data_IF_229114341622
#
_entry.id   IF_229114341622
#
_cell.length_a   1.000
_cell.length_b   1.000
_cell.length_c   1.000
_cell.angle_alpha   90.00
_cell.angle_beta   90.00
_cell.angle_gamma   90.00
#
_symmetry.space_group_name_H-M   'P 1'
#
loop_
_entity.id
_entity.type
_entity.pdbx_description
1 polymer ?
#
# COMPACT_ATOMS: atom_id res chain seq x y z
N UNK A 1 -8.81 17.87 21.80
CA UNK A 1 -8.59 16.86 20.87
C UNK A 1 -7.32 16.18 21.25
N UNK A 2 -6.62 15.09 21.60
CA UNK A 2 -5.75 14.02 21.20
C UNK A 2 -5.98 12.95 20.89
N UNK A 3 -4.84 12.28 20.09
CA UNK A 3 -5.16 10.75 19.18
C UNK A 3 -4.29 9.83 20.00
N UNK A 4 -4.43 8.72 19.63
CA UNK A 4 -3.71 7.66 19.92
C UNK A 4 -3.87 6.41 18.52
N UNK A 5 -2.48 6.53 17.83
CA UNK A 5 -2.10 5.50 17.20
C UNK A 5 -1.60 4.51 17.34
N UNK A 6 -2.51 3.38 16.62
CA UNK A 6 -2.30 1.92 16.84
C UNK A 6 -0.91 1.33 16.17
N UNK A 7 -0.32 1.09 16.57
CA UNK A 7 1.06 0.78 15.40
C UNK A 7 1.99 0.02 16.41
N UNK A 8 1.56 -0.66 17.40
CA UNK A 8 2.76 -2.18 17.50
C UNK A 8 2.43 -3.22 16.88
N UNK A 9 1.43 -3.26 15.65
CA UNK A 9 1.14 -4.72 14.81
C UNK A 9 2.39 -5.28 13.49
N UNK A 10 2.63 -6.91 14.27
CA UNK A 10 3.48 -7.53 13.47
C UNK A 10 3.87 -7.16 12.06
N UNK A 11 2.79 -7.19 11.17
CA UNK A 11 2.53 -7.21 10.01
C UNK A 11 2.34 -8.70 9.24
N UNK A 12 2.09 -9.79 10.05
CA UNK A 12 2.72 -11.02 10.02
C UNK A 12 1.92 -11.66 7.87
N UNK A 13 1.08 -10.78 7.62
CA UNK A 13 0.93 -11.31 6.11
C UNK A 13 1.25 -10.23 5.40
N UNK A 14 2.02 -9.50 5.70
CA UNK A 14 2.95 -8.60 4.62
C UNK A 14 4.64 -9.42 4.85
N UNK A 15 4.67 -10.54 5.08
CA UNK A 15 5.96 -11.20 5.38
C UNK A 15 6.38 -11.58 3.84
N UNK A 16 7.75 -11.37 3.56
CA UNK A 16 8.53 -10.94 4.22
C UNK A 16 8.95 -9.68 3.77
N UNK A 17 8.15 -8.49 3.61
CA UNK A 17 8.40 -6.88 3.59
C UNK A 17 8.05 -6.53 4.88
N UNK A 18 7.31 -6.97 5.70
CA UNK A 18 7.21 -6.55 7.11
C UNK A 18 8.45 -6.78 8.19
N UNK A 19 9.30 -7.50 7.77
CA UNK A 19 10.57 -8.32 8.19
C UNK A 19 11.82 -6.72 8.53
N UNK A 20 11.54 -5.97 7.47
CA UNK A 20 12.82 -4.99 7.13
C UNK A 20 12.23 -3.61 7.57
N UNK A 21 11.09 -3.58 7.52
CA UNK A 21 10.49 -2.26 7.51
C UNK A 21 8.73 -2.17 8.15
N UNK A 22 8.76 -1.84 9.21
CA UNK A 22 7.52 -1.65 10.20
C UNK A 22 6.44 -1.61 8.97
N UNK A 23 4.61 -1.71 9.19
CA UNK A 23 3.86 -1.89 8.66
C UNK A 23 3.53 -0.09 8.30
N UNK A 24 3.32 0.50 9.67
CA UNK A 24 3.04 1.95 9.76
C UNK A 24 3.78 2.70 8.82
N UNK A 25 5.39 2.32 8.35
CA UNK A 25 6.25 3.30 7.29
C UNK A 25 5.74 2.57 5.63
N UNK A 26 4.79 1.66 5.36
CA UNK A 26 5.02 1.43 4.31
C UNK A 26 4.06 2.48 3.96
N UNK A 27 5.22 3.35 2.30
CA UNK A 27 4.76 4.12 1.55
C UNK A 27 3.58 4.21 0.75
N UNK A 28 3.08 5.45 0.84
CA UNK A 28 1.96 5.17 -0.18
C UNK A 28 2.17 6.33 -1.15
N UNK A 29 2.50 6.29 -2.17
CA UNK A 29 2.62 7.25 -2.85
C UNK A 29 4.16 8.00 -2.67
N UNK A 30 5.25 7.32 -2.53
CA UNK A 30 6.78 7.84 -1.42
C UNK A 30 6.28 8.31 -0.04
N UNK A 31 5.02 8.52 0.24
CA UNK A 31 5.11 9.22 1.71
C UNK A 31 4.63 7.40 2.78
N UNK A 32 5.63 7.65 3.75
CA UNK A 32 5.06 6.48 4.77
C UNK A 32 3.34 6.94 5.18
N UNK A 33 2.89 5.52 5.80
CA UNK A 33 1.60 5.80 5.70
C UNK A 33 1.27 6.61 7.21
N UNK A 34 2.56 5.94 8.00
CA UNK A 34 2.04 6.78 9.66
C UNK A 34 2.28 8.73 9.63
N UNK A 35 3.10 8.57 8.62
CA UNK A 35 3.13 10.14 8.62
C UNK A 35 2.13 11.18 7.86
N UNK A 36 0.86 10.20 6.61
CA UNK A 36 0.06 11.06 6.20
C UNK A 36 -1.30 10.64 7.42
N UNK A 37 -0.89 9.79 8.62
CA UNK A 37 -2.28 9.50 9.08
C UNK A 37 -1.93 10.28 10.49
N UNK A 38 -0.63 11.22 10.73
CA UNK A 38 -0.21 11.88 11.52
C UNK A 38 -0.76 13.42 10.97
N UNK A 39 -0.52 13.80 9.59
CA UNK A 39 -0.98 14.58 9.10
C UNK A 39 -2.48 15.07 9.22
N UNK A 40 -3.22 14.07 8.63
CA UNK A 40 -4.95 13.84 8.77
C UNK A 40 -5.31 14.41 10.19
N UNK A 41 -4.53 14.15 11.37
CA UNK A 41 -4.92 14.47 12.52
C UNK A 41 -4.52 16.20 12.73
N UNK A 42 -3.35 16.28 12.52
CA UNK A 42 -2.88 17.71 12.22
C UNK A 42 -4.43 18.78 11.82
N UNK A 43 -4.38 17.90 10.70
CA UNK A 43 -5.32 18.73 9.58
C UNK A 43 -6.93 19.01 10.58
N UNK A 44 -7.07 17.81 11.10
CA UNK A 44 -8.23 17.58 12.02
C UNK A 44 -8.38 18.61 13.40
N UNK A 45 -7.03 19.24 13.31
CA UNK A 45 -6.94 20.09 14.91
C UNK A 45 -6.89 19.03 16.05
N UNK A 46 -6.23 18.23 15.71
CA UNK A 46 -5.08 17.32 17.00
C UNK A 46 -4.18 18.25 17.92
N UNK A 47 -4.26 18.11 18.87
CA UNK A 47 -2.80 18.80 19.52
C UNK A 47 -1.59 18.06 20.68
N UNK A 48 -2.05 16.58 20.20
CA UNK A 48 -0.95 16.03 20.63
C UNK A 48 -1.00 14.84 19.96
N UNK A 49 -0.03 13.50 19.59
CA UNK A 49 -0.43 12.33 18.97
C UNK A 49 0.30 11.20 20.13
N UNK A 50 0.16 10.21 20.52
CA UNK A 50 0.76 9.67 21.08
C UNK A 50 0.67 8.25 19.95
N UNK A 51 1.66 7.44 19.85
CA UNK A 51 1.94 6.37 18.90
C UNK A 51 2.12 5.39 20.01
N UNK A 52 1.22 3.96 19.98
CA UNK A 52 2.49 2.89 20.55
C UNK A 52 2.49 1.88 19.66
N UNK A 53 4.07 1.52 20.27
CA UNK A 53 4.93 0.93 19.21
C UNK A 53 5.93 -0.58 19.66
N UNK A 54 5.94 -1.63 19.17
CA UNK A 54 6.52 -3.47 19.53
C UNK A 54 7.33 -3.49 18.69
N UNK A 55 7.03 -3.97 17.31
CA UNK A 55 7.76 -4.65 16.77
C UNK A 55 8.89 -3.15 15.91
N UNK A 56 9.52 -3.94 15.37
CA UNK A 56 10.25 -2.47 14.95
C UNK A 56 10.71 -1.41 15.67
N UNK A 57 9.97 -1.13 16.66
CA UNK A 57 9.61 -0.16 17.20
C UNK A 57 10.83 0.90 16.82
N UNK A 58 11.87 0.85 17.33
CA UNK A 58 13.30 1.59 16.60
C UNK A 58 13.27 2.73 15.32
N UNK A 59 12.63 1.46 14.52
CA UNK A 59 12.46 2.09 12.65
C UNK A 59 11.51 3.44 12.86
N UNK A 60 10.35 3.12 14.28
CA UNK A 60 9.44 4.12 14.15
C UNK A 60 9.94 5.32 14.85
N UNK A 61 10.50 5.07 16.18
CA UNK A 61 11.03 5.80 16.87
C UNK A 61 11.85 6.93 16.01
N UNK A 62 13.01 6.53 15.34
CA UNK A 62 14.03 7.15 14.37
C UNK A 62 13.09 7.92 12.93
N UNK A 63 11.68 7.32 12.54
CA UNK A 63 11.56 8.10 11.62
C UNK A 63 10.55 9.21 12.30
N UNK A 64 9.78 9.12 13.51
CA UNK A 64 9.49 10.43 14.37
C UNK A 64 10.32 11.31 14.85
N UNK A 65 11.60 10.79 15.09
CA UNK A 65 12.65 11.90 15.36
C UNK A 65 13.17 13.08 14.47
N UNK A 66 13.11 12.04 13.14
CA UNK A 66 13.86 12.75 12.07
C UNK A 66 12.63 13.49 11.35
N UNK A 67 11.36 13.65 12.14
CA UNK A 67 10.37 14.41 11.25
C UNK A 67 10.06 16.07 11.97
N UNK A 68 9.31 17.32 11.41
CA UNK A 68 8.88 17.81 12.18
C UNK A 68 7.55 18.67 12.23
N UNK A 69 6.76 18.04 13.49
CA UNK A 69 5.27 18.41 13.26
C UNK A 69 5.19 19.53 13.69
N UNK A 70 4.07 19.87 13.85
CA UNK A 70 3.27 21.43 14.47
C UNK A 70 2.98 21.06 15.36
N UNK A 71 2.83 19.92 15.99
CA UNK A 71 2.33 19.18 17.40
C UNK A 71 3.11 18.28 17.94
N UNK A 72 3.36 17.89 19.16
CA UNK A 72 3.70 16.65 20.02
C UNK A 72 3.58 15.69 19.59
N UNK A 73 4.39 14.59 19.04
CA UNK A 73 4.23 13.53 18.71
C UNK A 73 4.82 12.46 18.76
N UNK A 74 5.00 11.42 20.18
CA UNK A 74 5.79 10.97 20.50
C UNK A 74 5.38 9.61 20.45
N UNK A 75 6.51 8.67 20.68
CA UNK A 75 6.16 7.24 20.65
C UNK A 75 5.92 6.26 22.07
N UNK A 76 5.31 5.50 22.31
CA UNK A 76 5.27 4.65 23.63
C UNK A 76 5.67 3.02 23.09
N UNK A 77 6.73 2.78 23.48
CA UNK A 77 6.73 0.87 23.29
C UNK A 77 6.41 0.52 24.55
N UNK A 78 6.01 -0.48 23.90
CA UNK A 78 4.88 -1.78 24.72
C UNK A 78 6.04 -2.70 24.65
N UNK A 79 6.73 -3.12 25.64
CA UNK A 79 7.21 -4.65 25.37
C UNK A 79 6.62 -5.70 25.71
N UNK A 80 5.02 -5.59 25.70
CA UNK A 80 4.26 -7.16 25.72
C UNK A 80 3.03 -6.34 25.13
N UNK A 81 2.69 -7.03 23.89
CA UNK A 81 1.53 -6.61 23.18
C UNK A 81 0.31 -7.21 23.82
N UNK A 82 -0.26 -6.15 24.78
CA UNK A 82 -1.35 -6.33 25.45
C UNK A 82 -2.69 -6.09 24.78
N UNK A 83 -2.70 -6.53 23.70
CA UNK A 83 -4.04 -6.10 22.46
C UNK A 83 -4.27 -4.59 22.61
N UNK A 84 -5.36 -4.14 21.62
CA UNK A 84 -5.74 -2.72 21.23
C UNK A 84 -6.40 -1.91 22.20
N UNK A 85 -6.97 -2.67 23.30
CA UNK A 85 -7.40 -1.90 24.44
C UNK A 85 -6.48 -2.27 25.77
N UNK A 86 -5.59 -2.55 25.97
CA UNK A 86 -4.21 -2.65 26.89
C UNK A 86 -3.58 -1.52 26.20
N UNK A 87 -3.40 -1.30 25.06
CA UNK A 87 -2.49 -0.14 24.14
C UNK A 87 -3.32 1.46 24.72
N UNK A 88 -4.79 1.40 24.71
CA UNK A 88 -5.52 2.73 25.34
C UNK A 88 -5.57 2.82 26.87
N UNK A 89 -5.50 1.76 27.16
CA UNK A 89 -5.15 1.47 28.59
C UNK A 89 -3.82 2.41 29.15
N UNK A 90 -2.92 1.78 28.35
CA UNK A 90 -1.19 2.47 28.64
C UNK A 90 -1.15 3.76 28.02
N UNK A 91 -2.42 4.45 27.40
CA UNK A 91 -2.32 6.17 27.31
C UNK A 91 -3.17 6.56 27.88
N UNK A 92 -3.55 6.11 29.15
CA UNK A 92 -4.44 6.82 29.92
C UNK A 92 -3.47 8.03 30.45
N UNK A 93 -2.56 8.30 30.95
CA UNK A 93 -1.45 9.28 31.07
C UNK A 93 -1.35 10.38 30.32
N UNK A 94 -1.52 9.88 29.02
CA UNK A 94 -1.43 11.00 28.07
C UNK A 94 -2.75 12.00 27.86
N UNK A 95 -3.99 11.13 27.78
CA UNK A 95 -5.09 11.11 27.71
C UNK A 95 -5.71 12.35 28.67
N UNK A 96 -5.97 13.04 28.49
CA UNK A 96 -7.07 14.14 29.39
C UNK A 96 -8.70 14.01 29.48
N UNK A 97 -9.59 14.84 30.08
CA UNK A 97 -10.61 14.76 30.57
C UNK A 97 -11.50 14.74 29.14
N UNK A 98 -10.88 15.01 28.13
CA UNK A 98 -11.58 14.96 26.60
C UNK A 98 -11.84 14.27 26.22
N UNK A 99 -12.67 13.81 24.90
CA UNK A 99 -12.66 12.40 24.12
C UNK A 99 -11.26 12.58 23.31
N UNK A 100 -10.94 11.28 23.42
CA UNK A 100 -9.66 10.77 22.49
C UNK A 100 -9.79 10.05 21.49
N UNK A 101 -9.40 10.52 19.98
CA UNK A 101 -9.38 9.69 18.91
C UNK A 101 -8.40 8.60 19.14
N UNK A 102 -8.76 7.28 19.06
CA UNK A 102 -7.63 6.15 18.17
C UNK A 102 -7.82 5.90 17.51
N UNK A 103 -6.91 5.27 16.58
CA UNK A 103 -7.20 5.25 14.79
C UNK A 103 -5.97 3.87 14.43
N UNK A 104 -6.10 2.87 13.71
CA UNK A 104 -5.10 2.08 12.87
C UNK A 104 -4.49 2.62 12.50
N UNK A 105 -2.93 1.87 12.53
CA UNK A 105 -2.04 2.58 11.74
C UNK A 105 -1.74 1.99 10.47
N UNK A 106 -2.98 1.11 9.97
CA UNK A 106 -3.01 -0.06 9.19
C UNK A 106 -4.23 0.03 7.86
N UNK A 107 -4.63 1.48 8.04
CA UNK A 107 -5.50 1.74 7.13
C UNK A 107 -5.31 3.15 6.49
N UNK A 108 -5.47 3.27 5.33
CA UNK A 108 -5.26 4.81 3.85
C UNK A 108 -6.33 4.89 3.83
N UNK A 109 -6.87 6.33 4.35
CA UNK A 109 -8.62 7.11 4.20
C UNK A 109 -8.48 8.58 3.82
N UNK A 110 -9.41 8.55 3.53
CA UNK A 110 -9.89 10.41 3.06
C UNK A 110 -10.83 10.98 4.77
N UNK A 111 -11.31 9.84 5.33
CA UNK A 111 -12.11 10.13 5.90
C UNK A 111 -11.64 11.70 7.12
N UNK A 112 -12.67 12.76 7.16
CA UNK A 112 -12.80 13.64 7.87
C UNK A 112 -12.61 13.52 8.98
N UNK A 113 -11.39 13.64 9.93
CA UNK A 113 -11.52 13.21 11.34
C UNK A 113 -12.21 14.29 11.99
N UNK A 114 -11.93 15.53 11.77
CA UNK A 114 -12.85 16.81 12.51
C UNK A 114 -13.80 16.23 13.00
N UNK A 115 -14.96 16.25 11.60
CA UNK A 115 -16.01 15.19 11.56
C UNK A 115 -16.54 14.22 12.70
N UNK A 116 -15.62 13.67 12.49
CA UNK A 116 -15.69 12.20 13.36
C UNK A 116 -15.84 12.59 14.86
N UNK A 117 -15.20 13.70 15.07
CA UNK A 117 -15.03 14.00 16.43
C UNK A 117 -16.17 15.12 16.47
N UNK A 118 -16.27 15.96 16.17
CA UNK A 118 -17.36 16.65 16.20
C UNK A 118 -18.55 16.02 16.23
N UNK A 119 -18.97 14.85 15.75
CA UNK A 119 -20.36 14.00 15.84
C UNK A 119 -20.20 13.20 17.12
N UNK A 120 -18.82 12.72 17.59
CA UNK A 120 -18.56 12.55 18.87
C UNK A 120 -19.72 13.40 20.04
N UNK A 121 -19.11 14.81 20.02
CA UNK A 121 -19.03 15.41 20.65
C UNK A 121 -20.83 16.27 20.88
N UNK A 122 -21.68 15.45 19.72
CA UNK A 122 -23.31 15.81 19.63
C UNK A 122 -23.75 14.87 20.33
N UNK A 123 -23.23 14.25 20.98
CA UNK A 123 -24.19 12.88 22.13
C UNK A 123 -22.97 12.48 22.82
N UNK A 124 -23.84 12.07 24.37
CA UNK A 124 -23.27 11.49 25.41
C UNK A 124 -22.91 9.72 25.74
N UNK A 125 -22.77 9.56 24.84
CA UNK A 125 -22.49 8.31 24.49
C UNK A 125 -21.16 7.71 24.51
N UNK A 126 -20.64 6.91 25.36
CA UNK A 126 -18.96 7.19 25.79
C UNK A 126 -18.10 6.62 24.82
N UNK A 127 -18.74 5.79 23.57
CA UNK A 127 -17.85 5.53 22.12
C UNK A 127 -18.47 5.90 20.74
N UNK A 128 -17.65 6.57 20.20
CA UNK A 128 -18.38 5.93 18.82
C UNK A 128 -17.42 5.73 17.88
N UNK A 129 -17.95 4.45 16.98
CA UNK A 129 -16.83 3.63 16.09
C UNK A 129 -17.52 4.27 14.58
N UNK A 130 -16.14 4.63 13.66
CA UNK A 130 -16.60 4.79 12.53
C UNK A 130 -16.94 3.41 11.46
N UNK A 131 -17.96 3.40 10.93
CA UNK A 131 -18.20 2.32 10.20
C UNK A 131 -18.43 2.22 8.67
N UNK A 132 -18.15 1.95 7.93
CA UNK A 132 -18.36 1.93 6.89
C UNK A 132 -18.95 0.43 5.87
N UNK A 133 -19.92 0.43 4.99
CA UNK A 133 -20.56 -0.69 4.15
C UNK A 133 -19.36 -1.02 3.32
N UNK A 134 -18.40 -2.08 3.87
CA UNK A 134 -17.52 -2.86 2.48
C UNK A 134 -17.50 -4.56 3.14
N UNK A 135 -18.35 -5.27 2.32
CA UNK A 135 -18.94 -6.41 2.50
C UNK A 135 -17.96 -7.44 2.58
N UNK A 136 -16.45 -7.50 1.97
CA UNK A 136 -15.17 -8.16 2.78
C UNK A 136 -15.41 -8.29 4.39
N UNK A 137 -15.54 -7.59 4.86
CA UNK A 137 -15.46 -6.41 6.56
C UNK A 137 -16.12 -6.60 7.29
N UNK A 138 -17.72 -6.74 6.43
CA UNK A 138 -18.65 -6.46 7.36
C UNK A 138 -18.99 -6.86 9.01
N UNK A 139 -18.42 -6.58 10.15
CA UNK A 139 -18.42 -7.48 11.26
C UNK A 139 -18.82 -6.98 12.47
N UNK A 140 -19.55 -5.68 12.21
CA UNK A 140 -20.53 -5.31 13.32
C UNK A 140 -21.51 -4.96 12.79
N UNK A 141 -22.81 -5.37 13.94
CA UNK A 141 -24.49 -5.12 13.91
C UNK A 141 -24.80 -3.96 14.05
N UNK A 142 -25.36 -2.94 13.80
CA UNK A 142 -26.14 -1.44 13.85
C UNK A 142 -27.52 -1.67 13.73
N UNK A 143 -28.37 -0.95 14.46
CA UNK A 143 -29.67 -1.30 14.73
C UNK A 143 -29.87 0.56 13.99
N UNK A 144 -30.91 0.60 13.89
CA UNK A 144 -32.01 1.63 13.08
C UNK A 144 -31.39 2.85 13.30
N UNK A 145 -31.32 2.95 14.76
CA UNK A 145 -31.11 4.07 15.59
C UNK A 145 -29.49 4.23 15.50
N UNK A 146 -28.60 3.54 14.65
CA UNK A 146 -27.33 4.06 14.73
C UNK A 146 -26.79 3.59 15.99
N UNK A 147 -26.93 2.53 16.88
CA UNK A 147 -26.21 1.97 17.74
C UNK A 147 -25.94 0.27 17.55
N UNK A 148 -24.70 0.37 18.02
CA UNK A 148 -23.79 -1.06 18.23
C UNK A 148 -24.62 -1.90 18.65
N UNK A 149 -25.33 -3.13 18.02
CA UNK A 149 -25.51 -4.51 18.57
C UNK A 149 -25.25 -5.57 18.84
N UNK A 150 -23.99 -5.71 18.22
CA UNK A 150 -22.92 -7.09 18.13
C UNK A 150 -21.71 -6.72 17.32
N UNK A 151 -20.80 -7.71 17.82
CA UNK A 151 -19.32 -8.31 16.80
C UNK A 151 -19.26 -9.48 16.52
N UNK A 152 -18.89 -9.37 15.40
CA UNK A 152 -18.85 -11.00 14.80
C UNK A 152 -17.33 -11.08 13.96
N UNK A 153 -17.02 -12.54 14.35
CA UNK A 153 -15.67 -12.95 13.49
C UNK A 153 -16.16 -12.93 12.11
N UNK A 154 -15.45 -12.52 11.40
CA UNK A 154 -15.60 -12.50 9.83
C UNK A 154 -14.81 -13.42 9.35
N UNK A 155 -14.31 -14.36 10.04
CA UNK A 155 -13.34 -15.60 9.24
C UNK A 155 -14.08 -16.63 9.78
N UNK A 156 -15.13 -16.46 10.66
CA UNK A 156 -15.75 -17.92 10.85
C UNK A 156 -17.63 -17.83 10.15
N UNK A 157 -17.68 -16.48 9.59
CA UNK A 157 -18.97 -16.63 8.56
C UNK A 157 -18.54 -15.41 7.70
N UNK A 158 -17.91 -15.71 6.55
CA UNK A 158 -17.99 -14.49 5.56
C UNK A 158 -18.81 -14.58 4.51
N UNK A 159 -19.23 -13.08 4.52
CA UNK A 159 -19.93 -12.96 3.75
C UNK A 159 -21.77 -12.90 3.77
N UNK A 160 -21.96 -12.90 4.60
CA UNK A 160 -23.38 -12.27 5.34
C UNK A 160 -23.85 -11.11 4.46
N UNK A 161 -23.96 -10.74 3.22
CA UNK A 161 -24.58 -10.04 2.78
C UNK A 161 -26.06 -9.77 2.86
N UNK A 162 -26.43 -8.34 2.92
CA UNK A 162 -27.63 -7.90 3.27
C UNK A 162 -28.14 -7.88 4.71
N UNK A 163 -28.33 -6.27 5.66
CA UNK A 163 -29.28 -6.32 6.33
C UNK A 163 -30.26 -7.16 6.42
N UNK A 164 -30.61 -7.59 7.73
CA UNK A 164 -31.54 -9.14 7.66
C UNK A 164 -32.67 -8.19 8.81
N UNK A 165 -33.88 -8.36 8.48
CA UNK A 165 -34.34 -8.21 9.64
C UNK A 165 -34.43 -9.94 10.47
N UNK A 166 -33.94 -9.22 11.32
CA UNK A 166 -33.88 -10.12 12.34
C UNK A 166 -35.26 -10.18 13.10
N UNK A 167 -36.24 -11.08 12.82
CA UNK A 167 -37.34 -11.25 13.49
C UNK A 167 -36.97 -11.48 14.68
N UNK A 168 -37.03 -11.32 15.93
CA UNK A 168 -37.31 -11.61 17.19
C UNK A 168 -38.67 -11.70 17.70
N UNK A 169 -39.05 -12.89 17.89
CA UNK A 169 -40.19 -13.30 18.69
C UNK A 169 -40.66 -12.55 19.28
N UNK A 170 -40.17 -12.00 20.95
CA UNK A 170 -40.55 -10.99 21.58
C UNK A 170 -40.73 -9.57 21.40
N UNK A 171 -40.04 -8.70 20.36
CA UNK A 171 -39.77 -7.40 20.18
C UNK A 171 -40.03 -6.65 19.42
N UNK A 172 -40.68 -7.49 18.04
CA UNK A 172 -40.88 -7.49 16.85
C UNK A 172 -39.94 -7.75 15.64
N UNK A 173 -39.44 -6.67 14.71
CA UNK A 173 -38.39 -6.87 13.65
C UNK A 173 -37.35 -6.21 13.56
N UNK A 174 -36.38 -6.28 14.57
CA UNK A 174 -35.25 -5.36 14.64
C UNK A 174 -34.12 -5.55 13.19
N UNK A 175 -34.73 -4.69 12.00
CA UNK A 175 -33.29 -4.39 11.10
C UNK A 175 -32.11 -3.81 11.73
N UNK A 176 -31.54 -4.95 11.36
CA UNK A 176 -29.90 -4.71 11.66
C UNK A 176 -28.85 -4.86 10.39
N UNK A 177 -27.98 -3.91 10.26
CA UNK A 177 -27.22 -3.71 9.10
C UNK A 177 -26.25 -4.49 9.76
N UNK A 178 -24.98 -4.99 9.00
CA UNK A 178 -23.81 -5.14 9.00
C UNK A 178 -22.86 -4.38 7.96
N UNK A 179 -21.88 -3.70 9.04
CA UNK A 179 -20.78 -2.92 8.28
C UNK A 179 -19.69 -3.31 8.76
N UNK A 180 -18.39 -2.62 8.55
CA UNK A 180 -17.03 -3.21 8.58
C UNK A 180 -16.55 -2.28 9.90
N UNK A 181 -15.91 -2.19 10.39
CA UNK A 181 -15.63 -1.52 11.49
C UNK A 181 -14.00 -0.46 11.02
N UNK A 182 -13.98 0.19 10.61
CA UNK A 182 -13.08 1.16 10.19
C UNK A 182 -11.60 1.28 10.74
N UNK A 183 -11.13 0.79 11.82
CA UNK A 183 -10.41 1.18 13.03
C UNK A 183 -10.06 2.40 13.41
N UNK A 184 -10.93 3.50 12.86
CA UNK A 184 -11.40 4.82 13.70
C UNK A 184 -12.61 4.72 15.13
N UNK A 185 -12.40 5.22 15.89
CA UNK A 185 -12.88 5.84 16.75
C UNK A 185 -12.75 6.57 18.33
N UNK A 186 -13.73 7.18 18.70
CA UNK A 186 -13.83 8.06 19.47
C UNK A 186 -14.11 7.88 20.97
N UNK A 187 -13.23 8.01 21.99
CA UNK A 187 -13.95 7.42 23.71
C UNK A 187 -13.45 8.40 24.22
N UNK A 188 -14.76 8.40 25.41
CA UNK A 188 -14.60 9.13 26.33
C UNK A 188 -13.63 8.55 27.38
N UNK A 189 -13.25 9.25 28.42
CA UNK A 189 -11.96 8.83 29.36
C UNK A 189 -12.97 7.96 30.27
N UNK A 190 -13.96 7.87 30.65
CA UNK A 190 -14.55 6.60 31.55
C UNK A 190 -14.95 5.16 31.08
N UNK A 191 -14.38 4.88 29.82
CA UNK A 191 -14.20 3.57 29.10
C UNK A 191 -12.90 2.60 29.98
N UNK A 192 -12.05 3.98 30.59
CA UNK A 192 -10.79 3.10 30.84
C UNK A 192 -11.03 2.26 32.19
N UNK A 193 -12.36 2.52 33.01
CA UNK A 193 -13.09 1.61 34.10
C UNK A 193 -12.92 0.05 33.58
N UNK A 194 -13.44 0.04 32.17
CA UNK A 194 -13.83 -1.28 31.69
C UNK A 194 -12.71 -1.73 30.99
N UNK A 195 -11.26 -1.36 30.92
CA UNK A 195 -10.18 -1.80 30.46
C UNK A 195 -9.41 -2.84 31.61
N UNK A 196 -9.16 -4.40 31.32
CA UNK A 196 -8.72 -4.93 32.64
C UNK A 196 -6.97 -4.39 32.27
N UNK A 197 -6.38 -4.42 33.79
CA UNK A 197 -4.88 -3.91 33.69
C UNK A 197 -4.39 -5.31 33.66
N UNK A 198 -2.90 -4.54 33.06
CA UNK A 198 -1.77 -5.79 32.90
C UNK A 198 -2.24 -6.98 32.43
N UNK A 199 -3.46 -6.66 31.29
CA UNK A 199 -3.86 -8.00 30.45
C UNK A 199 -4.26 -7.94 29.03
N UNK A 200 -3.88 -8.81 28.38
CA UNK A 200 -4.24 -8.75 27.09
C UNK A 200 -5.89 -8.08 27.13
N UNK A 201 -5.96 -7.21 26.17
CA UNK A 201 -7.74 -6.87 25.80
C UNK A 201 -7.84 -6.10 24.45
N UNK A 202 -8.26 -6.79 23.50
CA UNK A 202 -9.10 -6.26 22.38
C UNK A 202 -10.29 -5.04 22.78
N UNK A 203 -10.08 -3.98 21.47
CA UNK A 203 -10.93 -2.84 21.58
C UNK A 203 -12.27 -3.38 21.73
N UNK A 204 -12.54 -4.46 21.25
CA UNK A 204 -13.68 -5.52 20.38
C UNK A 204 -13.97 -5.98 22.30
N UNK A 205 -13.24 -6.10 22.85
CA UNK A 205 -13.95 -6.91 24.55
C UNK A 205 -13.99 -5.68 25.30
N UNK A 206 -13.54 -4.46 25.21
CA UNK A 206 -14.12 -3.01 25.52
C UNK A 206 -15.64 -2.95 25.35
N UNK A 207 -15.57 -3.31 24.17
CA UNK A 207 -17.08 -2.54 23.78
C UNK A 207 -18.41 -3.81 23.61
N UNK A 208 -17.68 -5.02 24.02
CA UNK A 208 -18.99 -5.76 24.61
C UNK A 208 -18.78 -5.78 26.24
N UNK A 209 -18.08 -5.62 26.54
CA UNK A 209 -18.28 -5.76 27.97
C UNK A 209 -19.19 -4.21 28.60
N UNK A 210 -19.06 -3.18 27.65
CA UNK A 210 -19.56 -1.63 27.57
C UNK A 210 -21.58 -2.04 27.51
N UNK A 211 -21.57 -2.77 26.28
CA UNK A 211 -22.95 -3.44 25.91
C UNK A 211 -23.60 -4.43 26.65
N UNK A 212 -22.60 -5.53 27.44
CA UNK A 212 -23.14 -6.31 28.52
C UNK A 212 -23.68 -5.47 29.75
N UNK A 213 -23.03 -4.21 30.00
CA UNK A 213 -23.28 -3.74 31.14
C UNK A 213 -24.55 -2.83 30.81
N UNK A 214 -25.11 -2.54 29.84
CA UNK A 214 -26.25 -1.41 29.59
C UNK A 214 -25.50 -0.61 28.73
N UNK A 215 -24.56 0.06 28.91
CA UNK A 215 -24.11 0.85 27.89
C UNK A 215 -24.62 1.15 26.66
N UNK A 216 -24.79 2.28 25.42
CA UNK A 216 -24.83 1.95 24.35
C UNK A 216 -23.50 2.93 23.81
N UNK A 217 -23.14 2.18 22.40
CA UNK A 217 -22.24 2.54 21.50
C UNK A 217 -22.91 3.21 20.34
N UNK A 218 -22.49 4.30 19.79
CA UNK A 218 -22.76 5.06 18.66
C UNK A 218 -22.37 4.60 17.25
N UNK A 219 -22.61 4.18 16.32
CA UNK A 219 -21.68 4.20 14.84
C UNK A 219 -22.20 5.33 14.50
N UNK A 220 -20.99 5.77 13.76
CA UNK A 220 -21.17 6.68 12.71
C UNK A 220 -20.78 6.11 11.69
N UNK A 221 -21.62 6.23 10.84
CA UNK A 221 -21.49 5.41 9.32
C UNK A 221 -21.11 6.59 8.56
N UNK A 222 -20.16 6.29 7.71
CA UNK A 222 -19.66 6.87 6.37
C UNK A 222 -20.29 6.66 5.26
N UNK A 223 -20.57 7.41 4.33
CA UNK A 223 -20.87 6.66 2.81
C UNK A 223 -20.20 7.74 1.94
N UNK A 224 -19.26 6.83 0.91
CA UNK A 224 -18.84 8.18 -0.11
C UNK A 224 -17.10 8.30 0.26
N UNK A 225 -16.57 7.64 1.81
CA UNK A 225 -15.30 8.22 1.83
C UNK A 225 -14.46 6.90 1.64
N UNK A 226 -13.67 7.42 0.81
CA UNK A 226 -12.06 6.09 0.52
C UNK A 226 -11.90 5.60 1.98
N UNK A 227 -11.67 3.97 2.44
CA UNK A 227 -11.34 3.62 3.09
C UNK A 227 -10.44 2.06 2.52
N UNK A 228 -9.36 1.92 3.34
CA UNK A 228 -8.44 0.63 2.61
C UNK A 228 -7.58 -0.17 3.57
N UNK A 229 -7.92 -0.85 4.20
CA UNK A 229 -7.13 -2.05 4.88
C UNK A 229 -5.76 -2.06 4.16
N UNK A 230 -4.48 -1.95 4.79
CA UNK A 230 -3.42 -2.34 3.78
C UNK A 230 -2.40 -3.48 4.86
N UNK A 231 -3.57 -4.60 5.41
CA UNK A 231 -2.66 -5.28 6.00
C UNK A 231 -2.36 -6.69 5.12
N UNK A 232 -2.59 -6.99 3.83
CA UNK A 232 -1.70 -7.86 3.23
C UNK A 232 -1.14 -7.36 1.91
N UNK A 233 -0.80 -7.61 1.00
CA UNK A 233 0.16 -7.24 -0.24
C UNK A 233 -0.35 -6.82 -1.53
N UNK A 234 -1.86 -7.72 -1.50
CA UNK A 234 -2.51 -6.99 -2.45
C UNK A 234 -3.06 -5.99 -1.90
N UNK A 235 -3.77 -5.86 -0.80
CA UNK A 235 -4.01 -4.50 -0.49
C UNK A 235 -3.57 -3.69 -0.34
N UNK A 236 -2.12 -3.59 0.22
CA UNK A 236 -1.06 -2.68 -0.08
C UNK A 236 -1.00 -1.59 -1.63
N UNK A 237 -0.88 -2.96 -2.45
CA UNK A 237 -0.64 -2.62 -3.84
C UNK A 237 -1.46 -1.74 -4.36
N UNK A 238 -2.82 -2.25 -4.05
CA UNK A 238 -4.68 -1.70 -4.42
C UNK A 238 -4.38 0.10 -3.71
N UNK A 239 -3.65 0.11 -2.73
CA UNK A 239 -3.96 1.34 -1.85
C UNK A 239 -3.01 1.97 -2.77
N UNK A 240 -1.44 1.71 -3.34
CA UNK A 240 -1.03 2.48 -3.95
C UNK A 240 -1.10 2.88 -5.22
N UNK A 241 -2.09 2.19 -5.76
CA UNK A 241 -2.34 2.61 -7.22
C UNK A 241 -3.85 3.19 -7.37
N UNK A 242 -4.69 2.73 -6.44
CA UNK A 242 -5.79 3.86 -5.82
C UNK A 242 -5.45 5.43 -5.71
N UNK A 243 -4.40 5.44 -4.86
CA UNK A 243 -3.51 6.95 -4.49
C UNK A 243 -2.77 7.81 -5.99
N UNK A 244 -2.36 6.75 -6.82
CA UNK A 244 -1.13 7.42 -7.82
C UNK A 244 -1.50 7.15 -9.09
N UNK A 245 -2.59 6.18 -9.41
CA UNK A 245 -3.33 6.05 -10.96
C UNK A 245 -4.38 7.53 -11.09
N UNK A 246 -5.09 8.16 -10.23
CA UNK A 246 -5.40 9.07 -10.76
C UNK A 246 -4.20 10.20 -11.03
N UNK A 247 -3.58 10.44 -9.87
CA UNK A 247 -2.82 11.75 -9.73
C UNK A 247 -1.54 11.51 -10.73
N UNK A 248 -0.98 10.28 -11.71
CA UNK A 248 -0.67 9.68 -12.84
C UNK A 248 -1.10 10.86 -14.24
N UNK A 249 -2.63 10.39 -14.07
CA UNK A 249 -3.43 10.97 -15.25
C UNK A 249 -3.65 12.33 -15.09
N UNK A 250 -3.64 13.09 -13.93
CA UNK A 250 -3.77 14.53 -13.84
C UNK A 250 -2.42 14.87 -14.17
N UNK A 251 -1.52 14.31 -14.12
CA UNK A 251 0.14 15.03 -14.16
C UNK A 251 0.10 15.07 -16.06
N UNK A 252 -0.22 13.97 -16.53
CA UNK A 252 -0.26 14.17 -17.64
C UNK A 252 -1.26 15.13 -18.21
N UNK A 253 -2.29 14.83 -18.24
CA UNK A 253 -3.38 15.86 -18.41
C UNK A 253 -4.19 16.39 -17.36
N UNK A 254 -3.80 17.72 -16.67
CA UNK A 254 -4.61 18.69 -15.58
C UNK A 254 -6.17 18.82 -15.54
N UNK A 255 -6.52 18.52 -17.00
CA UNK A 255 -8.21 18.79 -16.51
C UNK A 255 -8.45 17.30 -16.41
N UNK A 256 -8.28 16.23 -16.41
CA UNK A 256 -8.47 14.88 -15.85
C UNK A 256 -9.37 15.05 -15.09
N UNK A 257 -10.89 14.49 -15.93
CA UNK A 257 -12.14 14.21 -14.56
C UNK A 257 -12.12 12.99 -13.96
N UNK A 258 -12.42 13.19 -12.04
CA UNK A 258 -12.39 12.13 -11.30
C UNK A 258 -13.12 10.76 -12.06
N UNK A 259 -13.17 10.06 -13.28
CA UNK A 259 -13.79 8.99 -14.21
C UNK A 259 -13.21 7.92 -13.82
N UNK A 260 -14.30 6.59 -13.74
CA UNK A 260 -13.26 5.51 -13.46
C UNK A 260 -12.01 5.38 -14.29
N UNK A 261 -11.09 4.85 -13.70
CA UNK A 261 -9.79 4.02 -14.59
C UNK A 261 -9.89 2.17 -14.84
N UNK A 262 -9.65 2.14 -16.08
CA UNK A 262 -10.14 0.50 -16.31
C UNK A 262 -8.69 0.28 -16.11
N UNK A 263 -8.54 -1.30 -15.83
CA UNK A 263 -6.87 -1.68 -16.01
C UNK A 263 -6.69 -2.95 -17.08
N UNK A 264 -6.24 -2.98 -17.97
CA UNK A 264 -6.32 -4.52 -18.85
C UNK A 264 -4.89 -5.10 -18.29
N UNK A 265 -4.92 -6.32 -18.18
CA UNK A 265 -3.63 -7.08 -18.27
C UNK A 265 -2.57 -6.94 -19.38
N UNK A 266 -1.93 -6.45 -19.79
CA UNK A 266 -0.78 -6.22 -21.03
C UNK A 266 0.06 -7.79 -21.07
N UNK A 267 0.53 -8.32 -21.96
CA UNK A 267 0.96 -9.33 -22.84
C UNK A 267 2.61 -9.60 -21.75
N UNK A 268 2.91 -10.28 -21.34
CA UNK A 268 4.60 -10.70 -20.53
C UNK A 268 5.56 -9.73 -21.41
N UNK A 269 6.62 -9.79 -20.73
CA UNK A 269 7.78 -9.50 -21.55
C UNK A 269 9.41 -10.32 -21.76
N UNK A 270 8.85 -11.27 -21.34
CA UNK A 270 9.79 -12.44 -20.73
C UNK A 270 10.25 -12.08 -19.03
N UNK A 271 10.17 -11.09 -18.71
CA UNK A 271 10.28 -10.70 -17.47
C UNK A 271 9.28 -11.14 -16.50
N UNK A 272 9.97 -11.15 -14.84
CA UNK A 272 8.66 -11.02 -13.88
C UNK A 272 7.76 -10.23 -13.22
N UNK A 273 7.76 -8.99 -14.13
CA UNK A 273 7.29 -7.58 -14.15
C UNK A 273 5.95 -7.79 -14.99
N UNK A 274 5.14 -7.23 -14.25
CA UNK A 274 3.32 -7.63 -14.73
C UNK A 274 2.60 -5.79 -15.06
N UNK A 275 2.79 -6.39 -16.60
CA UNK A 275 2.55 -4.85 -17.38
C UNK A 275 0.74 -4.71 -17.36
N UNK A 276 0.49 -3.33 -17.22
CA UNK A 276 -1.15 -2.92 -17.46
C UNK A 276 -1.58 -1.95 -18.37
N UNK A 277 -2.28 -1.89 -19.42
CA UNK A 277 -2.84 -0.89 -19.92
C UNK A 277 -4.14 0.06 -18.86
N UNK A 278 -3.54 1.41 -18.55
CA UNK A 278 -4.85 1.64 -17.43
C UNK A 278 -5.37 2.72 -18.76
N UNK A 279 -6.80 2.84 -18.17
CA UNK A 279 -7.45 3.78 -19.43
C UNK A 279 -8.27 4.52 -18.69
N UNK A 280 -8.98 6.08 -19.00
CA UNK A 280 -9.84 6.68 -18.87
C UNK A 280 -10.14 7.37 -19.45
N UNK A 281 -11.21 7.67 -20.24
CA UNK A 281 -11.79 8.31 -21.44
C UNK A 281 -11.82 7.61 -22.53
N UNK A 282 -10.48 8.30 -23.48
CA UNK A 282 -9.93 8.26 -24.92
C UNK A 282 -8.25 8.02 -24.72
N UNK A 283 -8.10 8.47 -23.21
CA UNK A 283 -6.51 8.53 -23.04
C UNK A 283 -5.61 7.26 -22.26
N UNK A 284 -4.85 7.06 -22.41
CA UNK A 284 -3.79 5.56 -21.74
C UNK A 284 -2.79 5.77 -20.94
N UNK A 285 -2.44 5.36 -19.98
CA UNK A 285 -1.18 5.28 -19.51
C UNK A 285 -0.83 3.71 -19.62
N UNK A 286 0.35 3.52 -19.16
CA UNK A 286 1.01 2.10 -18.79
C UNK A 286 1.54 2.12 -17.18
N UNK A 287 1.06 0.91 -16.98
CA UNK A 287 1.80 0.92 -15.73
C UNK A 287 2.50 -0.47 -15.26
N UNK A 288 3.81 -0.23 -14.68
CA UNK A 288 4.47 -2.01 -14.32
C UNK A 288 4.76 -1.82 -13.03
N UNK A 289 4.04 -2.89 -12.67
CA UNK A 289 4.32 -4.20 -11.40
C UNK A 289 5.27 -4.60 -11.23
N UNK A 290 6.66 -4.15 -10.51
CA UNK A 290 8.31 -5.09 -10.55
C UNK A 290 7.53 -5.83 -8.85
N UNK A 291 6.72 -5.50 -8.02
CA UNK A 291 6.60 -6.36 -6.73
C UNK A 291 7.39 -5.80 -5.85
N UNK A 292 6.86 -6.07 -4.62
CA UNK A 292 7.33 -5.31 -3.03
C UNK A 292 9.11 -5.29 -3.15
N UNK A 293 9.58 -4.32 -2.85
CA UNK A 293 10.59 -4.24 -2.08
C UNK A 293 11.51 -5.22 -1.21
N UNK A 294 12.31 -5.60 -1.74
CA UNK A 294 12.40 -6.86 -0.50
C UNK A 294 13.67 -6.70 0.35
N UNK A 295 14.64 -5.65 0.10
CA UNK A 295 15.65 -5.45 0.61
C UNK A 295 15.91 -3.88 0.68
N UNK A 296 16.71 -3.33 1.64
CA UNK A 296 17.42 -1.92 1.55
C UNK A 296 18.40 -1.64 0.28
N UNK A 297 18.26 -0.55 -0.03
CA UNK A 297 19.19 -0.28 -1.11
C UNK A 297 18.73 -0.31 -2.76
N UNK A 298 19.30 0.06 -3.79
CA UNK A 298 18.72 -0.06 -5.17
C UNK A 298 17.81 -1.14 -5.36
N UNK A 299 16.43 -0.98 -5.87
CA UNK A 299 15.99 -1.79 -6.39
C UNK A 299 15.59 -1.20 -8.08
N UNK A 300 15.21 -2.57 -8.58
CA UNK A 300 15.00 -2.61 -10.53
C UNK A 300 13.89 -1.74 -10.57
N UNK A 301 13.16 -1.15 -9.77
CA UNK A 301 12.09 -0.56 -10.22
C UNK A 301 12.93 1.16 -9.54
N UNK A 302 14.08 1.89 -8.98
CA UNK A 302 14.35 2.73 -8.97
C UNK A 302 15.30 2.80 -9.99
N UNK A 303 15.80 1.61 -10.73
CA UNK A 303 16.98 1.82 -11.73
C UNK A 303 16.36 2.24 -13.04
N UNK A 304 15.09 1.13 -13.10
CA UNK A 304 13.88 1.35 -14.25
C UNK A 304 13.38 2.87 -14.26
N UNK A 305 13.25 3.78 -13.27
CA UNK A 305 12.43 4.69 -13.07
C UNK A 305 13.92 6.00 -13.25
N UNK A 306 15.24 5.87 -12.86
CA UNK A 306 16.41 6.51 -12.97
C UNK A 306 16.64 6.32 -14.12
N UNK A 307 17.10 5.76 -15.42
CA UNK A 307 17.71 5.52 -15.79
C UNK A 307 16.43 5.61 -17.30
N UNK A 308 15.68 5.54 -16.88
CA UNK A 308 14.58 6.12 -18.19
C UNK A 308 14.24 7.28 -18.36
N UNK A 309 14.42 7.92 -17.10
CA UNK A 309 14.27 9.29 -17.10
C UNK A 309 15.20 10.17 -17.51
N UNK A 310 16.64 9.64 -17.23
CA UNK A 310 17.98 10.16 -17.81
C UNK A 310 17.81 9.82 -19.46
N UNK A 311 17.31 8.81 -20.26
CA UNK A 311 17.48 8.47 -21.24
C UNK A 311 16.39 9.63 -21.96
N UNK A 312 15.09 9.31 -21.41
CA UNK A 312 14.18 10.27 -21.42
C UNK A 312 14.53 12.00 -21.90
N UNK A 313 15.79 12.83 -20.82
CA UNK A 313 16.34 13.80 -20.89
C UNK A 313 17.25 14.13 -22.10
N UNK A 314 17.96 13.13 -22.66
CA UNK A 314 18.76 13.15 -23.24
C UNK A 314 18.49 13.00 -24.95
N UNK A 315 16.61 13.34 -24.87
CA UNK A 315 16.36 13.05 -25.87
C UNK A 315 16.22 11.27 -26.66
N UNK A 316 16.04 10.66 -25.93
CA UNK A 316 15.95 8.94 -26.27
C UNK A 316 14.59 8.82 -26.47
N UNK A 317 13.89 8.20 -27.53
CA UNK A 317 12.86 7.94 -27.28
C UNK A 317 12.17 6.04 -26.77
N UNK A 318 12.05 6.55 -25.20
CA UNK A 318 11.65 5.94 -24.75
C UNK A 318 10.47 6.67 -23.58
N UNK A 319 9.71 5.72 -23.35
CA UNK A 319 8.16 5.97 -22.41
C UNK A 319 8.87 7.07 -21.44
N UNK A 320 8.15 7.89 -21.53
CA UNK A 320 7.99 9.13 -19.95
C UNK A 320 7.77 8.28 -18.52
N UNK A 321 8.57 8.32 -18.03
CA UNK A 321 8.09 8.05 -16.16
C UNK A 321 7.39 9.24 -15.83
N UNK A 322 6.24 9.24 -15.61
CA UNK A 322 5.30 10.20 -15.36
C UNK A 322 5.37 9.95 -13.58
N UNK A 323 5.66 9.43 -13.21
CA UNK A 323 5.58 8.67 -11.29
C UNK A 323 6.17 7.44 -10.89
N UNK A 324 6.43 6.97 -9.94
CA UNK A 324 6.80 5.54 -9.40
C UNK A 324 6.45 5.45 -7.77
N UNK A 325 6.38 4.60 -6.96
CA UNK A 325 6.98 3.99 -5.71
C UNK A 325 7.70 2.60 -5.58
N UNK A 326 8.63 3.54 -5.46
CA UNK A 326 10.01 2.42 -5.12
C UNK A 326 9.75 0.96 -4.11
N UNK A 327 8.78 1.22 -3.24
CA UNK A 327 8.40 -0.05 -2.01
C UNK A 327 7.66 -0.84 -2.72
N UNK A 328 6.34 0.01 -3.22
CA UNK A 328 5.29 -1.27 -3.97
C UNK A 328 5.64 -1.27 -4.72
N UNK A 329 6.80 -1.21 -5.63
CA UNK A 329 7.20 -1.55 -6.89
C UNK A 329 6.22 -1.22 -8.15
N UNK A 330 4.70 -0.13 -8.02
CA UNK A 330 4.79 0.50 -9.05
C UNK A 330 5.07 1.88 -9.78
N UNK A 331 5.67 1.73 -11.13
CA UNK A 331 5.86 2.78 -12.27
C UNK A 331 4.50 3.22 -12.86
N UNK A 332 4.16 4.24 -13.17
CA UNK A 332 3.39 4.71 -14.51
C UNK A 332 4.25 5.31 -15.61
N UNK A 333 3.77 5.03 -16.80
CA UNK A 333 4.14 5.95 -17.98
C UNK A 333 3.35 5.85 -18.97
N UNK A 334 3.77 7.23 -20.01
CA UNK A 334 3.48 7.19 -21.17
C UNK A 334 2.90 5.64 -21.80
N UNK A 335 1.90 5.48 -22.43
CA UNK A 335 1.33 4.69 -23.10
C UNK A 335 2.16 4.89 -24.89
N UNK A 336 3.03 4.26 -25.37
CA UNK A 336 3.09 4.21 -26.59
C UNK A 336 2.52 3.35 -27.52
N UNK A 337 1.57 2.90 -27.36
CA UNK A 337 0.72 2.03 -28.05
C UNK A 337 1.06 0.52 -28.25
N UNK A 338 0.10 0.33 -29.29
CA UNK A 338 0.58 -1.61 -29.45
C UNK A 338 1.15 -1.61 -30.88
N UNK A 339 1.49 -0.95 -31.25
CA UNK A 339 2.98 -0.98 -32.96
C UNK A 339 4.31 -1.23 -32.79
N UNK A 340 4.50 -2.46 -32.55
CA UNK A 340 5.62 -2.96 -32.29
C UNK A 340 6.20 -3.10 -34.25
N UNK A 341 7.92 -3.19 -33.80
CA UNK A 341 8.67 -3.34 -35.42
C UNK A 341 8.34 -4.43 -36.03
N UNK A 342 7.99 -4.98 -35.44
CA UNK A 342 7.84 -6.81 -35.69
C UNK A 342 6.35 -6.39 -37.03
N UNK A 343 5.38 -6.35 -36.30
CA UNK A 343 3.93 -6.23 -36.86
C UNK A 343 4.47 -5.76 -38.25
N UNK A 344 5.20 -3.94 -38.05
CA UNK A 344 5.31 -3.01 -38.90
C UNK A 344 5.67 -4.01 -40.31
N UNK A 345 7.36 -4.45 -39.87
CA UNK A 345 7.95 -5.33 -41.17
C UNK A 345 6.99 -6.29 -41.32
N UNK A 346 6.29 -7.09 -40.54
CA UNK A 346 5.54 -7.85 -41.49
C UNK A 346 4.25 -7.68 -42.30
N UNK A 347 3.82 -6.72 -42.07
CA UNK A 347 2.66 -5.52 -42.72
C UNK A 347 3.37 -5.54 -44.15
N UNK A 348 4.81 -4.53 -44.18
CA UNK A 348 4.94 -4.17 -45.11
C UNK A 348 5.23 -4.95 -46.38
N UNK A 349 5.32 -5.14 -47.48
CA UNK A 349 5.20 -5.82 -48.69
C UNK A 349 6.63 -5.28 -49.60
N UNK A 350 7.32 -4.13 -48.84
CA UNK A 350 8.34 -3.82 -49.67
C UNK A 350 9.71 -3.80 -48.80
N UNK A 351 10.91 -4.29 -49.49
CA UNK A 351 12.16 -3.94 -48.95
C UNK A 351 12.71 -3.02 -48.38
N UNK A 352 12.62 -1.49 -49.08
CA UNK A 352 13.19 -0.37 -49.16
C UNK A 352 12.61 0.40 -47.70
N UNK A 353 10.72 -0.14 -47.98
CA UNK A 353 10.34 0.52 -45.99
C UNK A 353 10.55 -0.39 -45.18
N UNK A 354 11.24 -1.86 -45.25
CA UNK A 354 11.41 -2.64 -44.25
C UNK A 354 12.82 -2.12 -43.74
N UNK A 355 14.01 -1.60 -44.74
CA UNK A 355 15.32 -1.22 -44.41
C UNK A 355 14.85 0.15 -44.27
N UNK A 356 14.26 0.80 -44.10
CA UNK A 356 14.00 2.21 -43.61
C UNK A 356 13.58 2.13 -41.85
N UNK A 357 13.01 0.89 -41.88
CA UNK A 357 12.58 1.02 -40.49
C UNK A 357 13.52 0.83 -39.37
N UNK A 358 14.58 -0.51 -40.24
CA UNK A 358 15.40 -0.81 -39.61
C UNK A 358 17.06 -0.20 -39.62
N UNK A 359 17.05 1.08 -40.91
CA UNK A 359 17.57 2.19 -40.68
C UNK A 359 17.27 3.14 -39.31
N UNK A 360 15.78 3.25 -39.45
CA UNK A 360 15.85 4.39 -38.06
C UNK A 360 15.80 3.53 -36.86
N UNK A 361 15.98 2.31 -36.81
CA UNK A 361 16.07 1.62 -34.96
C UNK A 361 17.25 2.21 -34.83
N UNK A 362 18.45 1.66 -35.80
CA UNK A 362 20.17 1.73 -36.04
C UNK A 362 20.37 3.17 -35.14
N UNK A 363 19.70 4.01 -36.22
CA UNK A 363 19.95 5.72 -35.73
C UNK A 363 19.59 6.05 -33.93
N UNK A 364 18.81 4.99 -33.54
CA UNK A 364 18.22 5.68 -32.39
C UNK A 364 19.16 4.85 -31.44
N UNK A 365 19.99 3.59 -31.74
CA UNK A 365 20.39 2.69 -31.42
C UNK A 365 21.71 3.38 -30.88
N UNK A 366 22.76 3.85 -32.09
CA UNK A 366 23.59 4.81 -32.08
C UNK A 366 23.69 6.09 -31.09
N UNK A 367 21.94 7.02 -31.15
CA UNK A 367 21.66 8.12 -30.92
C UNK A 367 21.66 7.56 -29.22
N UNK A 368 21.23 6.31 -28.61
CA UNK A 368 21.60 5.86 -27.26
C UNK A 368 22.65 5.66 -26.67
N UNK A 369 23.45 5.42 -27.27
CA UNK A 369 25.00 5.19 -27.05
C UNK A 369 25.45 6.35 -26.86
N UNK A 370 25.82 7.07 -27.57
CA UNK A 370 26.14 8.17 -27.68
C UNK A 370 26.04 9.51 -26.81
N UNK A 371 24.78 9.83 -26.61
CA UNK A 371 23.71 10.55 -26.13
C UNK A 371 23.59 10.14 -24.69
N UNK A 372 22.92 8.82 -24.16
CA UNK A 372 22.81 8.11 -22.99
C UNK A 372 23.81 8.15 -21.68
N UNK A 373 24.90 7.50 -22.36
CA UNK A 373 26.10 7.90 -21.71
C UNK A 373 26.70 8.65 -21.08
N UNK A 374 26.20 10.05 -21.56
CA UNK A 374 26.98 11.55 -21.20
C UNK A 374 25.77 11.62 -19.83
N UNK A 375 26.72 11.81 -18.88
CA UNK A 375 26.01 12.09 -17.36
C UNK A 375 25.48 10.75 -16.86
N UNK A 376 25.79 9.83 -17.30
CA UNK A 376 25.07 8.79 -16.41
C UNK A 376 25.47 8.29 -15.35
N UNK A 377 24.43 8.16 -14.24
CA UNK A 377 25.48 7.91 -12.62
C UNK A 377 24.82 6.46 -12.71
N UNK A 378 26.20 5.55 -12.27
CA UNK A 378 26.52 4.36 -11.65
C UNK A 378 25.40 4.11 -11.01
N UNK A 379 25.36 4.80 -10.53
CA UNK A 379 24.50 4.17 -8.46
C UNK A 379 22.96 4.27 -9.20
N UNK A 380 23.03 4.19 -10.47
CA UNK A 380 21.35 3.91 -10.49
C UNK A 380 21.03 2.50 -11.51
N UNK A 381 22.33 1.68 -11.48
CA UNK A 381 22.64 0.70 -12.10
C UNK A 381 21.78 -0.37 -11.28
N UNK A 382 20.99 -1.71 -11.69
CA UNK A 382 20.82 -2.53 -10.93
C UNK A 382 21.30 -3.62 -10.88
N UNK A 383 22.08 -4.88 -9.77
CA UNK A 383 23.00 -6.10 -9.92
C UNK A 383 24.29 -5.37 -9.60
N UNK A 384 24.77 -4.32 -10.40
CA UNK A 384 26.33 -4.22 -10.91
C UNK A 384 26.80 -2.83 -11.75
N UNK A 385 27.90 -1.78 -11.35
CA UNK A 385 27.65 -1.09 -12.21
C UNK A 385 28.30 -0.82 -13.99
N UNK A 386 28.88 -2.05 -13.83
CA UNK A 386 29.49 -2.36 -14.80
C UNK A 386 28.82 -3.65 -15.67
N UNK A 387 28.60 -4.31 -16.85
CA UNK A 387 28.81 -5.45 -17.42
C UNK A 387 29.92 -6.12 -17.61
N UNK A 388 29.84 -7.17 -16.55
CA UNK A 388 32.16 -7.36 -16.83
C UNK A 388 31.62 -9.07 -16.78
N UNK A 389 32.64 -9.90 -16.61
CA UNK A 389 33.07 -11.30 -16.67
C UNK A 389 31.94 -11.93 -15.42
N UNK A 390 32.36 -10.99 -14.23
CA UNK A 390 31.86 -11.81 -12.96
C UNK A 390 29.85 -11.77 -12.99
N UNK A 391 29.99 -10.50 -13.62
CA UNK A 391 27.85 -10.48 -13.70
C UNK A 391 27.39 -11.57 -15.14
N UNK A 392 28.48 -11.86 -16.08
CA UNK A 392 27.63 -12.79 -17.14
C UNK A 392 27.68 -14.00 -16.53
N UNK A 393 28.89 -14.54 -15.71
CA UNK A 393 28.77 -15.66 -15.06
C UNK A 393 28.33 -15.72 -13.87
N UNK A 394 28.02 -15.11 -13.15
CA UNK A 394 26.80 -15.07 -11.86
C UNK A 394 25.36 -14.76 -12.07
N UNK A 395 25.10 -14.06 -12.83
CA UNK A 395 23.86 -13.66 -13.38
C UNK A 395 23.70 -14.75 -14.27
N UNK A 396 24.10 -13.85 -15.64
CA UNK A 396 23.54 -14.50 -17.01
C UNK A 396 23.82 -16.50 -17.45
N UNK A 397 24.89 -16.96 -16.88
CA UNK A 397 25.25 -18.06 -16.76
C UNK A 397 24.19 -19.13 -16.07
N UNK A 398 24.21 -18.67 -14.76
CA UNK A 398 24.02 -18.90 -13.60
C UNK A 398 22.19 -18.82 -14.03
N UNK A 399 21.55 -17.81 -14.63
CA UNK A 399 20.15 -17.80 -15.27
C UNK A 399 19.62 -19.19 -15.94
N UNK A 400 20.90 -18.83 -17.27
CA UNK A 400 20.80 -19.72 -18.17
C UNK A 400 20.85 -21.45 -17.62
N UNK A 401 21.88 -21.57 -16.77
CA UNK A 401 21.40 -23.06 -15.82
C UNK A 401 20.34 -23.19 -15.37
N UNK A 402 19.86 -22.58 -14.12
CA UNK A 402 18.77 -22.52 -13.14
C UNK A 402 17.17 -22.79 -13.88
N UNK A 403 16.88 -21.75 -15.03
CA UNK A 403 15.90 -21.80 -16.15
C UNK A 403 15.58 -22.73 -17.35
N UNK A 404 16.95 -22.89 -17.93
CA UNK A 404 16.48 -23.68 -18.90
C UNK A 404 17.32 -24.61 -18.76
N UNK A 405 18.64 -24.77 -18.38
CA UNK A 405 18.90 -26.83 -18.02
C UNK A 405 18.36 -27.26 -17.31
N UNK A 406 18.29 -26.99 -16.19
CA UNK A 406 17.21 -27.54 -14.90
C UNK A 406 15.74 -27.57 -15.05
N UNK A 407 15.82 -26.15 -14.95
CA UNK A 407 13.98 -26.06 -15.29
C UNK A 407 13.21 -26.46 -15.82
N UNK A 408 13.65 -26.20 -17.64
CA UNK A 408 12.79 -26.49 -19.00
C UNK A 408 13.24 -27.86 -19.45
N UNK A 409 14.55 -27.91 -19.28
CA UNK A 409 14.90 -29.16 -20.22
C UNK A 409 15.10 -30.37 -19.14
N UNK A 410 15.22 -30.00 -17.51
CA UNK A 410 15.11 -31.07 -16.49
C UNK A 410 16.13 -31.99 -16.04
N UNK A 411 17.16 -31.45 -16.54
CA UNK A 411 18.64 -32.00 -16.51
C UNK A 411 19.32 -32.27 -15.56
N UNK A 412 19.91 -33.37 -15.28
CA UNK A 412 20.46 -33.64 -13.71
C UNK A 412 21.89 -33.18 -13.85
N UNK A 413 21.98 -32.34 -14.13
CA UNK A 413 23.40 -31.42 -14.22
C UNK A 413 23.70 -30.97 -12.51
N UNK A 414 25.21 -30.22 -12.03
CA UNK A 414 25.37 -29.55 -11.01
C UNK A 414 25.59 -28.12 -11.65
N UNK A 415 26.20 -27.18 -11.72
CA UNK A 415 26.25 -26.16 -12.02
C UNK A 415 28.04 -26.24 -12.23
N UNK A 416 28.68 -26.56 -11.37
CA UNK A 416 30.00 -26.84 -11.41
C UNK A 416 30.50 -27.88 -12.26
N UNK A 417 29.69 -28.76 -13.16
CA UNK A 417 29.92 -29.27 -14.30
C UNK A 417 30.45 -28.56 -15.55
N UNK A 418 29.99 -27.07 -15.62
CA UNK A 418 29.42 -26.34 -16.82
C UNK A 418 30.53 -25.32 -16.50
N UNK A 419 31.49 -25.31 -15.11
CA UNK A 419 31.82 -24.08 -15.20
C UNK A 419 32.88 -23.84 -15.80
N UNK A 420 33.58 -24.64 -16.58
CA UNK A 420 34.85 -24.60 -17.46
C UNK A 420 34.11 -23.76 -19.13
N UNK A 421 32.54 -23.82 -19.14
CA UNK A 421 32.45 -23.38 -19.98
C UNK A 421 31.55 -22.14 -20.10
N UNK A 422 31.11 -21.90 -18.48
CA UNK A 422 30.59 -20.80 -18.44
C UNK A 422 31.90 -19.71 -18.36
N UNK A 423 32.88 -19.98 -17.41
CA UNK A 423 33.83 -18.88 -17.00
C UNK A 423 34.67 -18.77 -18.52
N UNK A 424 34.21 -19.86 -20.16
CA UNK A 424 34.66 -19.14 -21.56
C UNK A 424 33.98 -18.26 -21.37
N UNK A 425 32.68 -18.65 -21.47
CA UNK A 425 31.40 -17.62 -22.35
C UNK A 425 31.35 -16.37 -21.76
N UNK A 426 32.28 -16.39 -20.28
CA UNK A 426 31.73 -14.72 -19.59
C UNK A 426 32.96 -13.68 -19.97
N UNK A 427 34.24 -14.21 -20.84
CA UNK A 427 35.32 -13.85 -21.69
C UNK A 427 34.77 -13.21 -22.55
#
# INVERSE_FOLDING_TARGET
MKALILAAGFGKRLLPFSKYMPKPLFPIGGRPNLDLIIQNLIDAGCKAIIINTHYLHKDIDSFINTQKYSIPVATRYEPVILGTGGAIKNAADFWDDQPFIVINSDIVTDIDLRKVYDFHLSHHYPVTLVLNDHYKFNNVSVNREDFIVGFYDSTITPGVSSSQEIKNKDTGSDYIKKLAFTGIQVLDPGILSFIPDNRFSSSIDIYQGLLFSGNKIKASVLNNNYWKDIGTCESYKEAVFDKMAPDAFKHKWSAHSKKKISSVKLKGDGSDRIWYRLSSEDRSIVMSDHGIKKSDGVSEIDSFAAIGRHLHSKGINVPEIISYDSFSGLTFMEDLGDVDLMTVVSRSGNFDEITSFYRSVINLMIKMSVAGVKDFDLSWTYQTPYYNKDLVFEKECRYFFDAFLIGYLNLDLSFQDLKNDFIHLSN
#
